data_IF_896263649099
#
_entry.id   IF_896263649099
#
_cell.length_a   1.000
_cell.length_b   1.000
_cell.length_c   1.000
_cell.angle_alpha   90.00
_cell.angle_beta   90.00
_cell.angle_gamma   90.00
#
_symmetry.space_group_name_H-M   'P 1'
#
loop_
_entity.id
_entity.type
_entity.pdbx_description
1 polymer ?
#
# COMPACT_ATOMS: atom_id res chain seq x y z
N UNK A 1 19.71 -34.37 24.42
CA UNK A 1 17.85 -34.55 24.24
C UNK A 1 17.67 -33.33 25.47
N UNK A 2 17.30 -32.29 24.79
CA UNK A 2 16.82 -31.26 25.85
C UNK A 2 16.12 -30.35 25.21
N UNK A 3 14.48 -30.15 25.37
CA UNK A 3 13.20 -29.70 25.01
C UNK A 3 13.27 -28.28 24.96
N UNK A 4 13.21 -27.68 24.13
CA UNK A 4 13.13 -26.06 24.47
C UNK A 4 11.77 -25.99 23.49
N UNK A 5 10.84 -26.06 23.97
CA UNK A 5 9.67 -25.50 23.29
C UNK A 5 9.03 -24.25 24.07
N UNK A 6 8.93 -23.00 23.21
CA UNK A 6 8.74 -22.04 24.10
C UNK A 6 7.38 -21.72 24.59
N UNK A 7 6.62 -21.20 25.02
CA UNK A 7 5.41 -20.85 26.06
C UNK A 7 4.79 -20.68 24.73
N UNK A 8 3.38 -21.32 24.82
CA UNK A 8 2.51 -20.55 24.37
C UNK A 8 1.65 -19.52 24.80
N UNK A 9 1.21 -18.43 24.56
CA UNK A 9 -0.21 -18.03 25.26
C UNK A 9 -1.33 -18.30 24.50
N UNK A 10 -2.09 -19.01 25.93
CA UNK A 10 -3.40 -19.38 25.67
C UNK A 10 -4.38 -18.34 25.39
N UNK A 11 -4.83 -17.73 24.44
CA UNK A 11 -5.90 -17.14 24.09
C UNK A 11 -7.03 -18.17 23.77
N UNK A 12 -7.86 -18.90 25.14
CA UNK A 12 -9.02 -19.04 24.50
C UNK A 12 -10.30 -18.31 23.68
N UNK A 13 -10.78 -19.56 23.12
CA UNK A 13 -12.06 -18.81 21.93
C UNK A 13 -12.98 -18.59 22.23
N UNK A 14 -14.13 -17.23 21.96
CA UNK A 14 -15.14 -17.46 21.64
C UNK A 14 -15.26 -16.56 20.66
N UNK A 15 -15.87 -16.84 19.19
CA UNK A 15 -16.82 -16.43 18.44
C UNK A 15 -16.60 -17.13 16.80
N UNK A 16 -17.50 -18.09 16.75
CA UNK A 16 -18.22 -18.62 16.00
C UNK A 16 -19.51 -17.89 15.33
N UNK A 17 -19.53 -17.78 14.57
CA UNK A 17 -20.77 -17.09 13.47
C UNK A 17 -21.75 -16.06 13.56
N UNK A 18 -21.65 -15.17 12.80
CA UNK A 18 -22.34 -14.21 12.28
C UNK A 18 -22.22 -14.07 11.13
N UNK A 19 -22.46 -15.26 9.86
CA UNK A 19 -23.02 -14.56 8.64
C UNK A 19 -24.33 -14.60 8.25
N UNK A 20 -25.25 -13.69 8.45
CA UNK A 20 -26.59 -13.49 7.43
C UNK A 20 -27.03 -12.00 7.47
N UNK A 21 -27.00 -10.97 6.25
CA UNK A 21 -27.59 -10.26 6.54
C UNK A 21 -27.85 -8.80 6.99
N UNK A 22 -26.78 -7.80 6.06
CA UNK A 22 -27.59 -6.51 5.89
C UNK A 22 -27.59 -6.07 4.75
N UNK A 23 -29.13 -5.65 4.30
CA UNK A 23 -29.49 -4.64 3.21
C UNK A 23 -28.45 -3.48 3.30
N UNK A 24 -28.18 -2.75 2.06
CA UNK A 24 -27.98 -1.44 1.62
C UNK A 24 -27.99 -0.21 2.79
N UNK A 25 -26.81 0.39 2.73
CA UNK A 25 -27.12 1.42 3.19
C UNK A 25 -25.34 2.28 3.16
N UNK A 26 -25.64 3.41 1.92
CA UNK A 26 -24.46 3.59 1.86
C UNK A 26 -23.96 4.33 2.57
N UNK A 27 -22.26 4.29 3.07
CA UNK A 27 -21.42 5.35 3.48
C UNK A 27 -19.94 4.49 3.17
N UNK A 28 -19.79 4.82 2.30
CA UNK A 28 -18.01 4.86 1.38
C UNK A 28 -17.06 5.20 1.92
N UNK A 29 -16.83 4.36 2.89
CA UNK A 29 -14.81 4.90 3.21
C UNK A 29 -14.41 5.55 2.41
N UNK A 30 -14.54 7.34 2.50
CA UNK A 30 -13.93 7.91 1.30
C UNK A 30 -12.48 8.20 1.74
N UNK A 31 -11.97 8.17 0.59
CA UNK A 31 -10.33 8.65 0.62
C UNK A 31 -9.67 9.73 1.95
N UNK A 32 -9.36 9.08 2.45
CA UNK A 32 -9.12 9.95 3.52
C UNK A 32 -7.75 10.67 3.50
N UNK A 33 -8.13 12.05 3.76
CA UNK A 33 -6.75 12.51 4.13
C UNK A 33 -5.85 12.38 5.40
N UNK A 34 -5.14 12.67 5.73
CA UNK A 34 -3.98 12.28 6.51
C UNK A 34 -4.19 13.30 7.55
N UNK A 35 -5.70 12.78 8.35
CA UNK A 35 -6.71 13.12 9.14
C UNK A 35 -5.83 12.58 10.78
N UNK A 36 -5.23 13.55 11.19
CA UNK A 36 -4.67 13.22 12.47
C UNK A 36 -6.14 13.83 13.46
N UNK A 37 -6.18 12.67 14.10
CA UNK A 37 -6.98 12.78 15.45
C UNK A 37 -6.28 13.36 16.35
N UNK A 38 -6.84 14.55 17.02
CA UNK A 38 -6.27 15.19 17.61
C UNK A 38 -6.29 14.02 19.56
N UNK A 39 -5.82 13.26 19.59
CA UNK A 39 -5.34 12.69 21.04
C UNK A 39 -3.44 11.40 20.88
N UNK A 40 -3.29 12.36 21.63
CA UNK A 40 -1.94 12.45 21.96
C UNK A 40 -1.15 11.19 21.75
N UNK A 41 -0.52 10.83 20.33
CA UNK A 41 0.50 10.25 19.52
C UNK A 41 1.76 10.84 19.06
N UNK A 42 2.81 10.86 19.39
CA UNK A 42 3.81 11.57 19.22
C UNK A 42 4.44 10.93 18.33
N UNK A 43 4.63 11.05 17.23
CA UNK A 43 4.95 10.53 15.69
C UNK A 43 4.13 11.65 14.74
N UNK A 44 4.93 12.95 14.08
CA UNK A 44 4.73 13.35 13.19
C UNK A 44 5.43 12.28 11.48
N UNK A 45 4.81 12.09 10.68
CA UNK A 45 5.22 11.29 9.30
C UNK A 45 6.34 11.68 9.41
N UNK A 46 7.35 10.54 9.09
CA UNK A 46 8.57 10.02 8.50
C UNK A 46 8.95 10.79 7.32
N UNK A 47 8.06 11.60 6.58
CA UNK A 47 8.72 12.15 5.13
C UNK A 47 8.51 13.64 5.35
N UNK A 48 9.40 13.74 4.16
CA UNK A 48 9.90 15.62 4.64
C UNK A 48 8.61 16.53 4.35
N UNK A 49 8.12 17.13 5.83
CA UNK A 49 7.21 18.13 5.20
C UNK A 49 7.13 19.26 4.20
N UNK A 50 8.62 19.45 3.41
CA UNK A 50 9.09 20.19 2.50
C UNK A 50 8.32 19.50 0.99
N UNK A 51 7.78 18.46 1.20
CA UNK A 51 7.22 17.64 0.08
C UNK A 51 5.73 17.28 0.18
N UNK A 52 5.19 17.71 0.94
CA UNK A 52 3.95 17.74 1.57
C UNK A 52 2.87 19.03 0.77
N UNK A 53 2.50 18.55 -0.01
CA UNK A 53 0.97 18.85 -1.12
C UNK A 53 0.21 18.72 -0.51
N UNK A 54 -0.74 19.67 -0.63
CA UNK A 54 -2.26 19.41 -0.17
C UNK A 54 -2.93 20.02 -1.32
N UNK A 55 -4.61 19.79 -1.70
CA UNK A 55 -5.60 20.11 -2.66
C UNK A 55 -6.31 19.72 -2.85
N UNK A 56 -7.09 19.22 -4.12
CA UNK A 56 -7.92 18.43 -5.00
C UNK A 56 -7.54 17.13 -5.86
N UNK A 57 -8.15 16.60 -5.56
CA UNK A 57 -8.12 15.33 -6.36
C UNK A 57 -9.32 14.60 -7.20
N UNK A 58 -9.38 14.91 -8.33
CA UNK A 58 -10.71 14.68 -9.37
C UNK A 58 -10.47 13.00 -9.74
N UNK A 59 -11.20 12.02 -9.53
CA UNK A 59 -10.84 10.68 -10.17
C UNK A 59 -11.92 10.62 -11.02
N UNK A 60 -11.77 10.17 -12.30
CA UNK A 60 -12.72 10.14 -13.06
C UNK A 60 -12.48 8.51 -13.35
N UNK A 61 -13.60 7.34 -13.23
CA UNK A 61 -13.69 6.29 -13.85
C UNK A 61 -14.67 6.04 -14.81
N UNK A 62 -14.42 5.36 -15.92
CA UNK A 62 -15.01 4.92 -16.84
C UNK A 62 -14.66 3.36 -17.08
N UNK A 63 -15.93 2.62 -17.13
CA UNK A 63 -16.00 1.40 -17.54
C UNK A 63 -17.03 1.31 -18.68
N UNK A 64 -16.20 0.59 -19.40
CA UNK A 64 -16.93 -0.24 -20.64
C UNK A 64 -17.07 -1.84 -20.72
N UNK A 65 -17.10 -2.56 -21.58
CA UNK A 65 -17.70 -3.33 -21.74
C UNK A 65 -16.09 -4.57 -22.05
N UNK A 66 -14.90 -3.89 -22.79
CA UNK A 66 -13.38 -4.61 -22.81
C UNK A 66 -12.37 -3.32 -21.73
N UNK A 67 -13.17 -2.55 -21.06
CA UNK A 67 -11.93 -2.03 -20.44
C UNK A 67 -12.83 -1.02 -19.24
N UNK A 68 -11.17 -0.94 -17.92
CA UNK A 68 -11.54 0.27 -17.30
C UNK A 68 -10.74 1.16 -17.27
N UNK A 69 -10.74 2.65 -17.98
CA UNK A 69 -9.99 3.59 -17.53
C UNK A 69 -10.57 4.53 -16.39
N UNK A 70 -9.11 4.67 -15.47
CA UNK A 70 -9.06 5.67 -14.39
C UNK A 70 -8.33 7.12 -15.10
N UNK A 71 -8.52 8.16 -14.75
CA UNK A 71 -8.21 9.52 -14.88
C UNK A 71 -8.21 10.54 -13.96
N UNK A 72 -7.04 10.18 -13.11
CA UNK A 72 -6.75 10.97 -12.08
C UNK A 72 -6.01 12.60 -12.23
N UNK A 73 -7.16 13.52 -11.47
CA UNK A 73 -6.78 15.22 -12.00
C UNK A 73 -6.50 15.60 -10.49
N UNK A 74 -5.00 15.82 -9.94
CA UNK A 74 -4.37 16.55 -8.92
C UNK A 74 -3.96 17.87 -9.22
N UNK A 75 -4.63 18.53 -8.40
CA UNK A 75 -4.69 20.26 -8.56
C UNK A 75 -4.48 20.71 -6.59
N UNK A 76 -2.86 21.17 -6.96
CA UNK A 76 -2.88 22.23 -5.71
C UNK A 76 -1.71 23.38 -6.29
N UNK A 77 -2.15 24.60 -5.35
CA UNK A 77 -1.24 25.55 -5.49
C UNK A 77 0.16 25.19 -4.96
N UNK A 78 0.53 24.50 -4.40
CA UNK A 78 2.17 23.70 -3.86
C UNK A 78 2.67 23.80 -4.92
N UNK A 79 2.43 22.98 -6.07
CA UNK A 79 2.73 22.82 -7.18
C UNK A 79 2.99 23.57 -8.38
N UNK A 80 2.15 24.79 -8.03
CA UNK A 80 2.55 25.92 -9.02
C UNK A 80 3.56 26.74 -7.68
N UNK A 81 3.72 26.89 -7.00
CA UNK A 81 4.48 27.66 -5.96
C UNK A 81 5.84 26.81 -6.22
N UNK A 82 6.12 25.37 -5.73
CA UNK A 82 7.37 24.48 -5.90
C UNK A 82 7.95 24.60 -7.25
N UNK A 83 6.85 24.13 -8.44
CA UNK A 83 7.31 23.42 -9.77
C UNK A 83 6.99 24.40 -10.58
N UNK A 84 6.52 25.98 -10.75
CA UNK A 84 6.40 26.69 -11.68
C UNK A 84 5.15 25.97 -12.90
N UNK A 85 4.17 24.69 -12.67
CA UNK A 85 3.36 24.14 -13.04
C UNK A 85 1.86 25.32 -13.13
N UNK A 86 2.15 25.30 -14.82
CA UNK A 86 0.36 26.30 -14.92
C UNK A 86 -0.33 25.51 -16.33
N UNK A 87 -1.48 24.93 -16.04
CA UNK A 87 -2.46 25.20 -14.69
C UNK A 87 -1.72 23.98 -13.81
N UNK A 88 -2.05 24.58 -12.10
CA UNK A 88 -1.13 23.75 -11.39
C UNK A 88 -1.79 22.20 -11.12
N UNK A 89 -1.90 21.07 -12.04
CA UNK A 89 -2.51 20.20 -12.16
C UNK A 89 -1.69 19.16 -12.98
N UNK A 90 -1.35 17.87 -12.00
CA UNK A 90 -0.92 16.60 -12.56
C UNK A 90 -1.85 15.34 -13.34
N UNK A 91 -1.43 15.17 -13.83
CA UNK A 91 -2.98 14.18 -14.91
C UNK A 91 -1.80 12.41 -14.59
N UNK A 92 -2.99 11.60 -14.35
CA UNK A 92 -2.18 10.19 -14.49
C UNK A 92 -3.76 9.56 -15.02
N UNK A 93 -4.01 8.99 -16.04
CA UNK A 93 -4.98 7.82 -16.87
C UNK A 93 -4.10 6.49 -16.86
N UNK A 94 -4.98 5.63 -16.43
CA UNK A 94 -4.42 4.28 -16.51
C UNK A 94 -5.74 3.52 -17.11
N UNK A 95 -5.18 2.20 -18.12
CA UNK A 95 -6.44 1.77 -18.41
C UNK A 95 -6.19 0.43 -18.32
N UNK A 96 -7.44 -0.34 -17.97
CA UNK A 96 -7.22 -1.47 -17.87
C UNK A 96 -7.70 -2.94 -18.81
N UNK A 97 -7.74 -3.74 -19.41
CA UNK A 97 -8.66 -4.69 -20.19
C UNK A 97 -9.30 -5.16 -18.63
N UNK A 98 -10.86 -5.83 -19.75
CA UNK A 98 -11.50 -6.56 -18.38
C UNK A 98 -12.11 -7.46 -20.05
N UNK A 99 -11.44 -8.99 -19.90
CA UNK A 99 -11.41 -9.83 -20.73
C UNK A 99 -12.39 -10.92 -20.63
N UNK A 100 -13.25 -10.31 -19.27
CA UNK A 100 -14.84 -11.24 -18.75
C UNK A 100 -15.81 -10.25 -17.74
N UNK A 101 -15.93 -9.56 -18.99
CA UNK A 101 -16.91 -8.54 -18.76
C UNK A 101 -18.44 -8.64 -17.63
N UNK A 102 -18.71 -10.39 -17.99
CA UNK A 102 -20.06 -10.27 -17.08
C UNK A 102 -19.56 -11.22 -16.22
N UNK A 103 -18.12 -11.69 -15.85
CA UNK A 103 -18.02 -12.46 -14.82
C UNK A 103 -17.51 -11.38 -12.98
N UNK A 104 -17.30 -10.28 -13.44
CA UNK A 104 -16.65 -9.01 -13.24
C UNK A 104 -17.29 -7.84 -12.33
N UNK A 105 -18.15 -8.37 -11.84
CA UNK A 105 -19.01 -7.79 -11.13
C UNK A 105 -19.50 -6.06 -11.58
N UNK A 106 -19.36 -5.91 -12.50
CA UNK A 106 -19.07 -4.02 -12.47
C UNK A 106 -20.39 -3.95 -13.53
N UNK A 107 -20.81 -2.99 -13.95
CA UNK A 107 -21.55 -2.58 -14.62
C UNK A 107 -21.00 -2.78 -16.51
N UNK A 108 -22.20 -3.08 -17.33
CA UNK A 108 -21.22 -3.45 -18.32
C UNK A 108 -20.71 -1.73 -18.88
N UNK A 109 -21.38 -0.68 -18.89
CA UNK A 109 -20.96 0.92 -18.88
C UNK A 109 -21.29 1.43 -17.77
N UNK A 110 -20.46 2.24 -17.58
CA UNK A 110 -20.70 4.01 -16.38
C UNK A 110 -20.15 4.30 -16.55
N UNK A 111 -19.92 5.79 -15.96
CA UNK A 111 -19.42 7.09 -15.42
C UNK A 111 -18.73 7.45 -14.54
N UNK A 112 -18.00 7.37 -13.61
CA UNK A 112 -18.28 7.90 -12.22
C UNK A 112 -17.24 8.89 -12.37
N UNK A 113 -17.62 9.82 -11.40
CA UNK A 113 -16.45 11.33 -11.06
C UNK A 113 -16.66 11.48 -9.65
N UNK A 114 -15.41 11.61 -8.82
CA UNK A 114 -15.44 11.38 -7.84
C UNK A 114 -14.34 12.75 -7.34
N UNK A 115 -14.55 13.38 -5.89
CA UNK A 115 -13.93 15.07 -6.18
C UNK A 115 -13.49 14.80 -4.26
N UNK A 116 -12.10 14.93 -4.31
CA UNK A 116 -11.83 14.95 -2.75
C UNK A 116 -10.39 15.52 -2.33
N UNK A 117 -10.39 15.72 -1.33
CA UNK A 117 -9.00 16.49 -0.70
C UNK A 117 -7.41 15.58 -0.93
N UNK A 118 -6.71 15.92 -1.43
CA UNK A 118 -5.47 15.55 -1.80
C UNK A 118 -4.44 15.98 -0.46
N UNK A 119 -4.08 15.35 0.02
CA UNK A 119 -3.16 15.54 1.24
C UNK A 119 -1.90 14.24 1.12
N UNK A 120 -0.66 14.69 0.70
CA UNK A 120 0.36 13.76 0.48
C UNK A 120 1.72 14.28 0.08
N UNK A 121 2.60 13.04 0.09
CA UNK A 121 3.98 13.70 -0.36
C UNK A 121 4.38 13.63 -1.27
N UNK A 122 4.54 15.06 -2.48
CA UNK A 122 5.21 15.27 -3.77
C UNK A 122 6.41 15.50 -4.15
N UNK A 123 6.88 14.74 -4.91
CA UNK A 123 8.89 15.21 -5.10
C UNK A 123 9.13 14.53 -6.75
N UNK A 124 9.42 15.33 -6.64
CA UNK A 124 10.31 15.07 -8.67
C UNK A 124 11.24 13.66 -8.01
N UNK A 125 11.72 13.09 -8.60
CA UNK A 125 12.50 12.16 -8.88
C UNK A 125 13.98 12.29 -8.32
N UNK A 126 14.76 13.14 -8.61
CA UNK A 126 15.67 14.42 -8.19
C UNK A 126 15.69 14.85 -6.83
N UNK A 127 14.90 15.03 -6.77
CA UNK A 127 14.55 15.47 -5.44
C UNK A 127 14.32 14.82 -3.86
N UNK A 128 13.46 13.93 -4.39
CA UNK A 128 13.65 12.39 -3.70
C UNK A 128 15.08 11.61 -3.80
N UNK A 129 15.72 11.38 -4.57
CA UNK A 129 16.71 11.04 -4.57
C UNK A 129 18.14 11.74 -3.82
N UNK A 130 17.71 13.24 -3.61
CA UNK A 130 18.36 13.87 -2.94
C UNK A 130 17.96 13.64 -1.32
N UNK A 131 16.78 13.49 -1.49
CA UNK A 131 16.48 13.65 0.09
C UNK A 131 17.12 12.23 0.92
N UNK A 132 16.89 11.07 0.20
CA UNK A 132 17.48 10.02 1.03
C UNK A 132 19.42 10.22 1.09
N UNK A 133 19.37 10.51 -0.10
CA UNK A 133 21.39 10.95 -0.03
C UNK A 133 21.80 11.45 1.09
N UNK A 134 21.39 12.56 1.70
CA UNK A 134 21.56 13.43 2.89
C UNK A 134 21.22 13.55 3.93
N UNK A 135 20.95 12.21 4.08
CA UNK A 135 20.14 11.72 5.98
C UNK A 135 21.22 10.55 6.07
N UNK A 136 22.13 10.09 5.11
CA UNK A 136 23.11 9.22 5.37
C UNK A 136 24.34 9.92 5.82
N UNK A 137 24.26 11.16 6.61
CA UNK A 137 25.06 11.79 7.37
C UNK A 137 24.72 12.55 8.52
N UNK A 138 24.36 11.47 9.96
CA UNK A 138 24.53 12.01 10.90
C UNK A 138 23.91 13.09 11.44
N UNK A 139 22.40 13.10 11.80
CA UNK A 139 21.62 13.90 12.40
C UNK A 139 20.34 13.06 13.46
N UNK A 140 20.55 12.01 14.67
CA UNK A 140 19.62 11.98 15.47
C UNK A 140 18.82 12.61 15.95
N UNK A 141 17.68 13.35 15.36
CA UNK A 141 16.82 14.32 15.55
C UNK A 141 15.64 14.60 14.64
N UNK A 142 15.49 13.80 13.48
CA UNK A 142 14.25 13.56 12.67
C UNK A 142 14.10 12.05 12.74
N UNK A 143 12.63 11.79 13.16
CA UNK A 143 12.33 10.44 13.35
C UNK A 143 11.80 10.36 11.62
N UNK A 144 12.70 10.31 10.86
CA UNK A 144 12.27 9.85 9.03
C UNK A 144 13.23 8.70 9.04
N UNK A 145 12.82 7.09 8.90
CA UNK A 145 13.09 6.19 8.26
C UNK A 145 13.50 6.77 7.32
N UNK A 146 15.37 6.57 7.12
CA UNK A 146 16.01 6.83 5.70
C UNK A 146 15.49 5.54 5.10
N UNK A 147 15.14 5.61 3.64
CA UNK A 147 15.18 4.81 3.16
C UNK A 147 16.29 4.56 2.70
N UNK A 148 17.58 5.16 2.68
CA UNK A 148 18.67 4.61 2.27
C UNK A 148 19.24 3.66 3.35
N UNK A 149 18.71 3.70 5.00
CA UNK A 149 19.48 2.79 5.29
C UNK A 149 18.90 1.58 5.72
N UNK A 150 18.02 1.32 4.82
CA UNK A 150 16.97 0.15 4.78
C UNK A 150 17.61 -0.69 3.58
N UNK A 151 17.69 -2.30 3.49
CA UNK A 151 18.14 -3.24 2.39
C UNK A 151 16.19 -3.48 1.52
N UNK A 152 15.40 -2.80 2.07
CA UNK A 152 14.19 -3.22 1.24
C UNK A 152 13.34 -1.44 0.98
N UNK A 153 12.48 -1.93 0.59
CA UNK A 153 11.56 -0.40 0.69
C UNK A 153 10.41 0.06 2.26
N UNK A 154 10.72 1.02 2.13
CA UNK A 154 9.31 1.32 3.55
C UNK A 154 8.21 2.30 2.75
N UNK A 155 8.01 2.87 1.56
CA UNK A 155 6.89 3.04 1.36
C UNK A 155 6.39 2.80 -0.25
N UNK A 156 5.35 2.51 -0.40
CA UNK A 156 4.96 2.42 -1.64
C UNK A 156 4.87 3.98 -2.54
N UNK A 157 5.04 4.19 -3.82
CA UNK A 157 4.92 5.63 -4.24
C UNK A 157 3.94 5.04 -5.50
N UNK A 158 3.65 6.43 -6.12
CA UNK A 158 2.91 6.34 -7.12
C UNK A 158 3.49 7.53 -8.26
N UNK A 159 3.46 6.81 -9.27
CA UNK A 159 4.63 8.02 -10.44
C UNK A 159 2.85 8.49 -10.84
N UNK A 160 3.48 10.22 -10.67
CA UNK A 160 2.37 10.81 -11.03
C UNK A 160 3.34 12.09 -11.48
N UNK A 161 3.24 12.50 -13.13
CA UNK A 161 3.47 13.56 -14.18
C UNK A 161 4.54 14.00 -13.85
N UNK A 162 5.74 13.75 -13.97
CA UNK A 162 7.07 14.03 -13.85
C UNK A 162 7.70 13.93 -12.43
N UNK A 163 7.12 13.00 -11.79
CA UNK A 163 7.69 12.86 -10.01
C UNK A 163 6.79 11.35 -9.14
N UNK A 164 6.88 11.24 -8.17
CA UNK A 164 6.64 10.38 -7.56
C UNK A 164 5.75 10.80 -5.86
N UNK A 165 4.47 10.75 -6.06
CA UNK A 165 3.81 10.78 -4.43
C UNK A 165 4.10 9.33 -3.54
N UNK A 166 3.84 9.72 -2.02
CA UNK A 166 3.84 8.88 -1.58
C UNK A 166 1.98 8.12 -1.55
N UNK A 167 2.14 6.76 -1.68
CA UNK A 167 0.56 5.84 -1.82
C UNK A 167 -0.15 5.12 -1.03
N UNK A 168 1.19 4.42 -0.14
CA UNK A 168 1.12 3.10 1.08
C UNK A 168 2.02 3.07 2.01
N UNK A 169 2.27 2.53 3.04
CA UNK A 169 3.10 1.92 3.61
C UNK A 169 3.29 0.80 3.35
N UNK A 170 4.52 0.43 3.49
CA UNK A 170 5.40 -1.34 3.31
C UNK A 170 4.97 -1.39 4.77
N UNK A 171 4.02 -2.32 5.01
CA UNK A 171 4.00 -3.28 6.52
C UNK A 171 3.90 -5.31 6.30
N UNK A 172 5.12 -5.17 5.48
CA UNK A 172 5.52 -6.86 5.37
C UNK A 172 6.67 -7.10 5.00
N UNK A 173 7.72 -7.69 5.39
CA UNK A 173 8.62 -8.25 5.17
C UNK A 173 9.17 -9.48 5.04
N UNK A 174 9.84 -10.03 4.30
CA UNK A 174 10.68 -11.47 4.33
C UNK A 174 12.26 -11.42 4.40
N UNK A 175 12.82 -12.45 4.70
CA UNK A 175 14.34 -12.46 3.69
C UNK A 175 13.91 -13.90 2.37
N UNK A 176 12.66 -14.28 2.51
CA UNK A 176 12.25 -15.48 1.46
C UNK A 176 12.52 -14.76 0.05
N UNK A 177 12.21 -15.20 -1.35
CA UNK A 177 11.98 -14.63 -2.33
C UNK A 177 10.46 -13.94 -2.60
N UNK A 178 10.24 -13.22 -3.42
CA UNK A 178 9.01 -12.87 -3.99
C UNK A 178 7.88 -14.31 -4.33
N UNK A 179 8.75 -14.85 -5.21
CA UNK A 179 8.00 -16.34 -5.52
C UNK A 179 7.73 -17.06 -4.31
N UNK A 180 8.41 -17.13 -3.05
CA UNK A 180 7.93 -18.01 -2.09
C UNK A 180 7.21 -17.60 -1.36
N UNK A 181 6.90 -16.27 -1.15
CA UNK A 181 5.97 -15.25 -0.28
C UNK A 181 4.78 -15.66 -0.87
N UNK A 182 4.56 -15.32 -2.25
CA UNK A 182 3.35 -15.53 -3.24
C UNK A 182 3.06 -17.20 -3.36
N UNK A 183 3.76 -18.00 -3.36
CA UNK A 183 3.76 -19.29 -3.42
C UNK A 183 2.99 -19.80 -2.53
N UNK A 184 3.59 -19.41 -0.62
CA UNK A 184 2.28 -19.48 0.25
C UNK A 184 0.88 -19.05 0.24
N UNK A 185 1.00 -17.40 -0.17
CA UNK A 185 -0.77 -17.36 -0.19
C UNK A 185 -1.52 -17.82 -1.49
N UNK A 186 -0.91 -17.80 -2.78
CA UNK A 186 -1.70 -18.49 -4.10
C UNK A 186 -2.15 -19.79 -3.50
N UNK A 187 -1.19 -20.93 -2.70
CA UNK A 187 -1.52 -22.43 -1.97
C UNK A 187 -2.57 -22.41 -1.33
N UNK A 188 -2.86 -21.20 -0.42
CA UNK A 188 -4.24 -21.18 0.11
C UNK A 188 -5.30 -20.15 -0.49
N UNK A 189 -5.12 -20.18 -2.09
CA UNK A 189 -6.42 -20.04 -2.53
C UNK A 189 -6.77 -18.38 -3.17
N UNK A 190 -5.41 -17.80 -2.84
CA UNK A 190 -4.99 -16.13 -3.61
C UNK A 190 -4.94 -16.46 -4.83
N UNK A 191 -4.51 -15.24 -5.62
CA UNK A 191 -4.23 -14.96 -7.08
C UNK A 191 -2.91 -14.48 -7.31
N UNK A 192 -1.72 -14.69 -7.97
CA UNK A 192 -1.06 -13.95 -8.94
C UNK A 192 -1.49 -12.91 -10.23
N UNK A 193 -2.40 -13.74 -10.19
CA UNK A 193 -3.02 -13.09 -11.64
C UNK A 193 -4.09 -11.97 -10.78
N UNK A 194 -3.62 -10.89 -11.07
CA UNK A 194 -3.92 -9.32 -10.63
C UNK A 194 -3.86 -7.74 -11.18
N UNK A 195 -5.17 -7.48 -11.63
CA UNK A 195 -5.14 -6.28 -12.01
C UNK A 195 -5.04 -5.04 -10.82
N UNK A 196 -4.65 -4.37 -11.25
CA UNK A 196 -3.82 -3.61 -10.38
C UNK A 196 -3.06 -2.14 -11.16
N UNK A 197 -3.12 -1.09 -10.34
CA UNK A 197 -2.01 0.04 -10.70
C UNK A 197 -0.37 -0.73 -10.79
N UNK A 198 0.38 0.59 -11.54
CA UNK A 198 1.72 0.04 -11.14
C UNK A 198 2.18 1.00 -9.94
N UNK A 199 3.04 0.23 -9.18
CA UNK A 199 3.24 1.20 -7.73
C UNK A 199 5.03 0.99 -7.73
N UNK A 200 6.08 1.74 -7.16
CA UNK A 200 6.81 1.74 -7.44
C UNK A 200 7.24 1.90 -5.71
N UNK A 201 8.52 1.19 -5.37
CA UNK A 201 9.53 1.53 -4.04
C UNK A 201 10.81 1.83 -4.17
N UNK A 202 11.01 2.67 -3.50
CA UNK A 202 13.03 3.11 -3.32
C UNK A 202 13.77 2.21 -3.00
N UNK A 203 14.43 1.24 -4.31
CA UNK A 203 15.89 0.91 -3.97
C UNK A 203 16.82 1.59 -3.98
N UNK A 204 17.52 1.59 -2.21
CA UNK A 204 18.71 2.09 -2.01
C UNK A 204 19.78 1.88 -2.85
N UNK A 205 20.28 0.49 -2.80
CA UNK A 205 21.57 0.04 -3.57
C UNK A 205 21.48 0.69 -5.05
N UNK A 206 20.39 0.98 -5.78
CA UNK A 206 20.47 1.23 -7.62
C UNK A 206 20.18 2.75 -6.97
N UNK A 207 19.24 3.29 -6.28
CA UNK A 207 19.53 4.66 -5.97
C UNK A 207 18.22 5.14 -7.36
N UNK A 208 17.28 3.94 -7.22
CA UNK A 208 16.00 4.15 -8.29
C UNK A 208 14.90 3.88 -8.00
N UNK A 209 13.76 4.08 -8.54
CA UNK A 209 12.63 4.07 -7.67
C UNK A 209 11.88 3.04 -9.13
N UNK A 210 11.79 1.16 -8.02
CA UNK A 210 11.37 0.33 -8.98
C UNK A 210 10.18 -0.69 -9.27
N UNK A 211 9.84 -0.33 -10.56
CA UNK A 211 7.75 -1.29 -10.18
C UNK A 211 8.19 -2.13 -9.39
N UNK A 212 6.92 -2.67 -8.63
CA UNK A 212 6.89 -3.97 -8.01
C UNK A 212 6.80 -5.44 -9.06
N UNK A 213 7.90 -5.96 -8.10
CA UNK A 213 8.55 -7.41 -9.01
C UNK A 213 7.03 -8.16 -8.63
N UNK A 214 5.98 -8.64 -7.87
CA UNK A 214 5.42 -9.45 -7.64
C UNK A 214 4.04 -8.77 -7.09
N UNK A 215 2.53 -9.24 -7.42
CA UNK A 215 1.71 -9.02 -6.54
C UNK A 215 0.98 -10.43 -6.02
N UNK A 216 -0.23 -10.60 -5.30
CA UNK A 216 -1.25 -11.80 -4.78
C UNK A 216 -1.90 -10.80 -4.19
N UNK A 217 -3.44 -11.63 -4.37
CA UNK A 217 -4.47 -10.77 -4.19
C UNK A 217 -5.80 -11.69 -3.87
N UNK A 218 -6.59 -11.79 -2.81
CA UNK A 218 -8.02 -12.62 -2.70
C UNK A 218 -8.92 -12.81 -4.04
N UNK A 219 -8.70 -11.73 -5.19
CA UNK A 219 -9.35 -11.73 -5.95
C UNK A 219 -8.91 -10.99 -7.26
N UNK A 220 -8.32 -11.68 -8.93
CA UNK A 220 -8.01 -11.16 -9.39
C UNK A 220 -8.53 -9.42 -9.72
N UNK A 221 -9.02 -8.82 -9.25
CA UNK A 221 -9.94 -7.66 -9.50
C UNK A 221 -10.60 -6.51 -8.46
N UNK A 222 -10.37 -7.08 -7.38
CA UNK A 222 -10.75 -6.50 -6.16
C UNK A 222 -11.77 -6.13 -6.20
N UNK A 223 -12.98 -6.02 -6.96
CA UNK A 223 -14.33 -5.27 -7.70
C UNK A 223 -15.52 -5.30 -6.35
N UNK A 224 -15.21 -6.02 -5.27
CA UNK A 224 -16.07 -6.14 -3.70
C UNK A 224 -15.04 -5.82 -2.90
N UNK A 225 -14.10 -4.98 -3.16
CA UNK A 225 -12.78 -5.07 -2.10
C UNK A 225 -11.65 -6.76 -2.10
N UNK A 226 -11.02 -6.79 -1.65
CA UNK A 226 -9.72 -7.96 -1.89
C UNK A 226 -8.86 -7.48 -0.58
N UNK A 227 -8.20 -8.29 -0.07
CA UNK A 227 -7.00 -8.70 0.53
C UNK A 227 -6.05 -8.54 -0.77
N UNK A 228 -4.74 -7.74 -0.60
CA UNK A 228 -3.99 -7.46 -1.32
C UNK A 228 -2.51 -6.93 -1.01
N UNK A 229 -1.12 -8.21 -1.75
CA UNK A 229 -0.12 -7.25 -1.28
C UNK A 229 0.74 -7.65 -2.70
N UNK A 230 1.50 -6.21 -2.48
CA UNK A 230 2.24 -5.87 -3.73
C UNK A 230 3.76 -6.06 -3.34
N UNK A 231 4.59 -6.87 -3.76
CA UNK A 231 5.85 -7.23 -3.22
C UNK A 231 7.29 -6.13 -4.47
N UNK A 232 7.96 -5.58 -3.57
CA UNK A 232 9.30 -5.70 -4.30
C UNK A 232 10.53 -6.15 -3.66
N UNK A 233 11.32 -6.98 -4.62
CA UNK A 233 12.05 -7.55 -3.87
C UNK A 233 14.08 -6.71 -4.20
N UNK A 234 14.52 -6.46 -3.03
CA UNK A 234 15.40 -5.50 -2.93
C UNK A 234 16.78 -6.16 -1.96
N UNK A 235 17.76 -5.93 -2.30
CA UNK A 235 18.96 -6.83 -1.59
C UNK A 235 19.11 -8.10 -0.64
N UNK A 236 17.86 -8.94 -1.26
CA UNK A 236 17.68 -10.01 -0.34
C UNK A 236 16.62 -10.14 0.65
N UNK A 237 16.17 -8.81 0.52
CA UNK A 237 14.63 -8.86 1.22
C UNK A 237 13.05 -8.45 -0.05
N UNK A 238 12.05 -9.34 0.86
CA UNK A 238 11.03 -8.55 0.32
C UNK A 238 10.37 -7.85 1.10
N UNK A 239 10.04 -6.40 0.65
CA UNK A 239 9.26 -5.66 1.57
C UNK A 239 7.84 -5.30 0.22
N UNK A 240 6.83 -5.49 1.55
CA UNK A 240 5.41 -5.83 0.94
C UNK A 240 4.48 -5.18 1.59
N UNK A 241 3.65 -4.06 0.75
CA UNK A 241 2.08 -2.95 0.92
C UNK A 241 1.40 -3.99 0.92
N UNK A 242 0.71 -4.56 1.81
CA UNK A 242 -0.54 -5.14 2.62
C UNK A 242 -1.83 -4.24 2.77
N UNK A 243 -2.79 -4.38 1.82
CA UNK A 243 -4.25 -3.48 2.01
C UNK A 243 -5.19 -4.38 1.51
N UNK A 244 -6.04 -3.75 2.12
CA UNK A 244 -7.64 -4.12 2.20
C UNK A 244 -7.80 -2.86 0.58
N UNK A 245 -8.19 -3.49 -0.38
CA UNK A 245 -8.55 -2.66 -1.34
C UNK A 245 -10.52 -2.29 -1.04
N UNK A 246 -10.59 -1.07 -1.91
CA UNK A 246 -12.57 -1.03 -1.39
C UNK A 246 -13.13 -1.52 -3.28
N UNK A 247 -14.09 -1.06 -3.43
CA UNK A 247 -14.75 -1.33 -4.74
C UNK A 247 -14.25 -0.64 -5.99
N UNK A 248 -13.97 -0.50 -6.90
CA UNK A 248 -13.35 0.33 -7.50
C UNK A 248 -14.27 1.98 -8.12
N UNK A 249 -13.84 2.81 -7.74
CA UNK A 249 -11.57 2.97 -8.00
C UNK A 249 -11.47 1.92 -6.82
N UNK A 250 -10.33 1.39 -6.95
CA UNK A 250 -9.64 0.49 -5.68
C UNK A 250 -8.84 1.63 -4.97
N UNK A 251 -9.27 1.56 -3.29
CA UNK A 251 -7.95 2.11 -2.35
C UNK A 251 -8.14 1.55 -1.18
N UNK A 252 -7.04 1.94 -1.00
CA UNK A 252 -6.40 1.13 0.54
C UNK A 252 -8.06 1.62 1.81
N UNK A 253 -8.48 0.59 2.42
CA UNK A 253 -9.40 0.88 3.46
C UNK A 253 -8.94 0.21 4.52
N UNK A 254 -7.84 -0.99 4.75
CA UNK A 254 -7.48 -1.32 5.58
C UNK A 254 -5.82 -1.62 5.33
N UNK A 255 -5.15 -1.07 6.22
CA UNK A 255 -3.59 -2.17 6.18
C UNK A 255 -3.37 -2.95 6.73
N UNK A 256 -3.85 -2.61 8.40
CA UNK A 256 -3.84 -3.38 9.09
C UNK A 256 -4.42 -4.94 9.02
N UNK A 257 -5.87 -5.23 9.02
CA UNK A 257 -6.66 -6.23 8.61
C UNK A 257 -6.03 -6.92 7.33
N UNK A 258 -5.33 -6.46 6.29
CA UNK A 258 -4.38 -6.97 5.32
C UNK A 258 -3.37 -7.67 5.94
N UNK A 259 -2.70 -7.19 6.74
CA UNK A 259 -1.51 -7.86 7.26
C UNK A 259 -1.71 -8.71 8.22
N UNK A 260 -2.35 -8.58 9.13
CA UNK A 260 -3.64 -9.72 9.77
C UNK A 260 -3.67 -10.78 9.07
N UNK A 261 -4.73 -10.67 8.00
CA UNK A 261 -4.89 -11.79 6.97
C UNK A 261 -4.09 -12.58 6.29
N UNK A 262 -2.76 -12.29 5.95
CA UNK A 262 -1.65 -12.62 5.73
C UNK A 262 -0.99 -13.51 6.26
N UNK A 263 -0.40 -12.56 7.86
CA UNK A 263 -0.21 -13.63 8.89
C UNK A 263 -0.53 -14.77 9.26
N UNK A 264 -2.46 -15.03 9.58
CA UNK A 264 -2.52 -15.88 9.82
C UNK A 264 -2.66 -16.90 8.64
N UNK A 265 -2.06 -16.70 7.23
CA UNK A 265 -2.47 -17.54 6.19
C UNK A 265 -0.81 -17.95 6.29
N UNK A 266 0.39 -17.60 6.53
CA UNK A 266 1.77 -17.93 6.93
C UNK A 266 2.12 -18.63 8.27
N UNK A 267 0.94 -18.61 9.72
CA UNK A 267 0.94 -18.76 10.60
C UNK A 267 0.45 -20.41 10.22
N UNK A 268 -1.07 -20.37 9.54
CA UNK A 268 -1.65 -21.86 8.99
C UNK A 268 -0.76 -22.63 8.00
N UNK A 269 -0.05 -21.81 7.50
CA UNK A 269 1.26 -22.72 6.58
C UNK A 269 2.50 -23.77 6.97
N UNK A 270 2.89 -25.20 6.17
CA UNK A 270 3.63 -25.90 6.94
C UNK A 270 4.75 -24.75 6.98
N UNK A 271 5.65 -24.64 7.92
CA UNK A 271 7.09 -24.49 8.10
C UNK A 271 7.22 -23.01 7.87
N UNK A 272 6.07 -22.36 8.19
CA UNK A 272 5.79 -20.75 7.80
C UNK A 272 5.65 -19.59 9.36
N UNK A 273 5.97 -18.94 9.58
CA UNK A 273 5.75 -18.14 10.72
C UNK A 273 5.62 -16.74 10.20
N UNK A 274 4.52 -15.81 10.95
CA UNK A 274 4.30 -14.37 10.75
C UNK A 274 5.00 -14.01 12.23
N UNK A 275 5.78 -12.95 12.03
CA UNK A 275 6.07 -12.24 13.25
C UNK A 275 5.35 -10.97 13.33
N UNK A 276 4.34 -10.83 13.86
CA UNK A 276 3.33 -9.64 13.95
C UNK A 276 4.24 -8.10 14.57
N UNK A 277 4.19 -7.29 14.05
CA UNK A 277 4.86 -5.85 14.18
C UNK A 277 6.88 -5.66 14.34
N UNK A 278 6.87 -7.01 13.72
CA UNK A 278 8.64 -7.02 14.25
C UNK A 278 9.54 -5.71 13.61
N UNK A 279 9.07 -5.40 12.61
CA UNK A 279 9.98 -4.19 12.06
C UNK A 279 9.70 -2.92 13.17
N UNK A 280 10.06 -2.07 13.31
CA UNK A 280 9.39 -0.41 13.08
C UNK A 280 10.37 0.06 12.05
N UNK A 281 9.48 0.71 11.34
CA UNK A 281 9.39 0.82 9.89
C UNK A 281 9.19 2.25 9.96
N UNK A 282 8.46 3.41 10.93
CA UNK A 282 8.43 4.29 11.10
C UNK A 282 7.40 5.10 10.18
N UNK A 283 6.80 4.09 9.74
CA UNK A 283 6.16 4.74 8.61
C UNK A 283 4.53 4.94 9.00
N UNK A 284 3.69 4.95 10.06
CA UNK A 284 2.78 4.87 11.21
C UNK A 284 1.60 6.36 10.41
N UNK A 285 1.44 6.52 9.10
CA UNK A 285 0.48 7.91 9.01
C UNK A 285 -0.64 7.60 8.33
N UNK A 286 -1.04 6.54 7.24
CA UNK A 286 -2.07 6.57 6.85
C UNK A 286 -3.05 5.47 7.14
N UNK A 287 -3.84 6.10 7.35
CA UNK A 287 -5.31 4.76 7.87
C UNK A 287 -4.67 4.68 8.87
N UNK A 288 -5.23 3.13 9.10
CA UNK A 288 -5.14 2.22 10.39
C UNK A 288 -3.69 1.85 10.87
N UNK A 289 -2.80 2.04 10.06
CA UNK A 289 -1.43 1.38 9.90
C UNK A 289 -0.30 2.32 11.11
N UNK A 290 0.26 1.65 11.87
CA UNK A 290 0.88 1.82 13.22
C UNK A 290 2.10 2.16 12.84
N UNK A 291 2.61 1.96 11.98
CA UNK A 291 4.14 2.34 11.50
C UNK A 291 5.28 1.06 11.69
N UNK A 292 4.95 -0.73 11.85
CA UNK A 292 5.44 -1.49 11.83
C UNK A 292 5.54 -2.19 10.79
N UNK A 293 6.22 -3.73 10.93
CA UNK A 293 5.43 -4.86 9.85
C UNK A 293 5.81 -5.97 10.38
N UNK A 294 4.91 -6.79 9.76
CA UNK A 294 4.97 -8.27 9.90
C UNK A 294 6.59 -8.71 9.72
N UNK A 295 7.27 -9.72 10.14
CA UNK A 295 7.99 -10.37 9.75
C UNK A 295 7.66 -11.71 9.41
N UNK A 296 7.94 -11.86 7.41
CA UNK A 296 7.70 -13.85 7.71
C UNK A 296 8.74 -14.28 7.49
N UNK A 297 8.66 -15.77 8.16
CA UNK A 297 9.98 -16.74 8.25
C UNK A 297 9.97 -17.95 7.69
N UNK A 298 10.65 -18.64 7.17
CA UNK A 298 10.49 -20.04 6.34
C UNK A 298 11.04 -20.75 7.69
N UNK A 299 11.25 -21.93 7.78
CA UNK A 299 12.36 -22.74 9.07
C UNK A 299 12.07 -24.20 8.80
#
# INVERSE_FOLDING_TARGET
MTDDSPDRPSNDGTRRQFMNGIVSLGLGALGLPLLSESGTAASGPAVPEKFRVTGREIVKTKIRPDSVTVTKRKISDDLRRRYGITPPVLTKTETFDRPKAKQDDLPLRDTRTEKRPWDTYYAKEDEWKAHYRKTGGVSVQARDPDEEDHPYGVWEYEAVDGGYETAAPMNVISEQSAADVAGVLTSNGWTDNVVQYNRYAYNSATNQFEQQDKSVATSTFGFLGRNHLKMWEFEGYVSGSAHVDSSVPHEATSFDDAEAAIEDVFDGASNWYGYDDYYDMNNGSQLDHDGSATKLVEY
#
